data_IF_289544101579
#
_entry.id   IF_289544101579
#
_cell.length_a   1.000
_cell.length_b   1.000
_cell.length_c   1.000
_cell.angle_alpha   90.00
_cell.angle_beta   90.00
_cell.angle_gamma   90.00
#
_symmetry.space_group_name_H-M   'P 1'
#
loop_
_entity.id
_entity.type
_entity.pdbx_description
1 polymer ?
#
# COMPACT_ATOMS: atom_id res chain seq x y z
N UNK A 1 53.91 -35.82 -8.70
CA UNK A 1 53.03 -35.28 -7.15
C UNK A 1 51.89 -33.91 -7.46
N UNK A 2 50.90 -34.13 -8.02
CA UNK A 2 50.44 -33.21 -8.85
C UNK A 2 49.10 -32.70 -7.63
N UNK A 3 49.72 -31.37 -7.78
CA UNK A 3 49.10 -30.56 -6.52
C UNK A 3 47.31 -30.20 -7.01
N UNK A 4 46.84 -30.55 -5.75
CA UNK A 4 45.36 -31.03 -5.28
C UNK A 4 44.90 -29.50 -5.46
N UNK A 5 44.66 -28.62 -6.44
CA UNK A 5 44.31 -27.63 -6.90
C UNK A 5 43.01 -27.46 -5.73
N UNK A 6 43.10 -26.47 -4.68
CA UNK A 6 42.45 -26.24 -3.65
C UNK A 6 40.91 -25.80 -4.64
N UNK A 7 39.88 -26.58 -4.24
CA UNK A 7 38.48 -25.50 -5.51
C UNK A 7 37.82 -25.15 -4.10
N UNK A 8 37.28 -24.07 -4.45
CA UNK A 8 36.68 -22.97 -3.93
C UNK A 8 35.18 -23.58 -4.02
N UNK A 9 34.79 -24.18 -5.26
CA UNK A 9 33.28 -24.86 -5.46
C UNK A 9 33.26 -25.95 -4.12
N UNK A 10 34.31 -27.08 -4.14
CA UNK A 10 34.37 -28.17 -3.44
C UNK A 10 34.10 -28.03 -2.26
N UNK A 11 34.71 -27.09 -1.34
CA UNK A 11 34.91 -26.32 -0.23
C UNK A 11 33.49 -25.52 0.12
N UNK A 12 32.89 -25.08 -1.21
CA UNK A 12 31.55 -24.48 -0.82
C UNK A 12 30.75 -25.85 -0.67
N UNK A 13 30.23 -26.75 -1.81
CA UNK A 13 30.06 -27.56 -1.71
C UNK A 13 30.14 -28.57 -0.32
N UNK A 14 31.35 -28.50 0.22
CA UNK A 14 31.30 -29.78 1.48
C UNK A 14 30.85 -28.61 3.04
N UNK A 15 30.81 -27.38 2.55
CA UNK A 15 30.01 -26.88 3.69
C UNK A 15 28.56 -26.71 3.80
N UNK A 16 28.17 -26.73 2.46
CA UNK A 16 26.55 -26.65 2.35
C UNK A 16 25.98 -28.01 2.52
N UNK A 17 26.61 -29.63 2.43
CA UNK A 17 26.50 -30.57 2.60
C UNK A 17 26.53 -31.07 4.21
N UNK A 18 27.64 -30.42 4.97
CA UNK A 18 27.23 -29.86 6.46
C UNK A 18 26.63 -29.86 6.66
N UNK A 19 26.20 -28.47 6.09
CA UNK A 19 24.77 -27.55 6.64
C UNK A 19 23.32 -28.57 6.24
N UNK A 20 23.18 -28.83 5.35
CA UNK A 20 22.16 -29.60 5.42
C UNK A 20 22.38 -31.06 6.42
N UNK A 21 23.39 -31.76 6.82
CA UNK A 21 23.35 -32.53 7.85
C UNK A 21 22.92 -32.03 9.09
N UNK A 22 23.63 -30.99 9.32
CA UNK A 22 23.30 -30.12 10.55
C UNK A 22 21.45 -29.82 10.39
N UNK A 23 21.23 -29.53 9.66
CA UNK A 23 19.81 -29.38 9.25
C UNK A 23 19.20 -30.36 9.36
N UNK A 24 19.28 -31.42 8.67
CA UNK A 24 18.35 -32.58 9.73
C UNK A 24 18.77 -33.04 10.90
N UNK A 25 19.54 -32.67 11.43
CA UNK A 25 19.68 -33.37 13.26
C UNK A 25 19.35 -32.10 13.91
N UNK A 26 18.84 -31.13 12.87
CA UNK A 26 18.20 -29.66 13.97
C UNK A 26 17.01 -30.13 13.96
N UNK A 27 16.69 -30.24 12.39
CA UNK A 27 15.30 -30.58 11.77
C UNK A 27 14.64 -31.47 13.29
N UNK A 28 15.18 -32.61 13.43
CA UNK A 28 14.31 -34.28 14.25
C UNK A 28 14.44 -33.11 15.86
N UNK A 29 15.63 -32.04 16.33
CA UNK A 29 15.78 -31.66 17.80
C UNK A 29 14.43 -30.17 17.68
N UNK A 30 14.19 -29.73 16.59
CA UNK A 30 13.83 -28.51 16.80
C UNK A 30 12.37 -28.62 16.65
N UNK A 31 11.38 -30.27 16.19
CA UNK A 31 10.10 -29.89 16.02
C UNK A 31 9.62 -30.11 17.85
N UNK A 32 10.60 -30.69 18.54
CA UNK A 32 10.22 -31.14 19.83
C UNK A 32 10.48 -29.87 21.17
N UNK A 33 11.05 -29.00 20.88
CA UNK A 33 11.30 -28.23 22.11
C UNK A 33 10.78 -26.51 21.55
N UNK A 34 9.56 -26.47 22.58
CA UNK A 34 9.17 -25.70 23.67
C UNK A 34 9.96 -23.95 23.11
N UNK A 35 11.09 -24.34 23.76
CA UNK A 35 12.26 -23.50 23.51
C UNK A 35 12.93 -22.90 22.47
N UNK A 36 12.39 -23.50 21.53
CA UNK A 36 12.96 -22.68 20.40
C UNK A 36 12.14 -21.89 20.08
N UNK A 37 10.52 -22.38 20.05
CA UNK A 37 9.37 -20.90 19.80
C UNK A 37 10.00 -20.07 20.65
N UNK A 38 10.10 -20.16 21.32
CA UNK A 38 10.45 -18.51 22.80
C UNK A 38 12.04 -18.16 22.35
N UNK A 39 13.28 -18.76 21.58
CA UNK A 39 14.00 -18.46 21.20
C UNK A 39 14.03 -17.55 20.14
N UNK A 40 13.42 -18.05 18.65
CA UNK A 40 12.73 -17.61 17.80
C UNK A 40 11.97 -16.37 18.15
N UNK A 41 11.09 -16.34 18.67
CA UNK A 41 10.26 -15.09 19.44
C UNK A 41 11.11 -13.91 19.78
N UNK A 42 12.08 -14.33 20.84
CA UNK A 42 12.98 -13.15 21.63
C UNK A 42 13.98 -12.74 20.35
N UNK A 43 14.62 -13.28 19.63
CA UNK A 43 15.31 -12.76 18.70
C UNK A 43 14.74 -11.95 17.40
N UNK A 44 13.22 -12.42 17.15
CA UNK A 44 12.45 -11.55 16.42
C UNK A 44 11.99 -10.64 17.39
N UNK A 45 11.55 -10.57 18.09
CA UNK A 45 11.70 -9.13 19.34
C UNK A 45 12.55 -8.48 19.15
N UNK A 46 13.92 -9.12 19.58
CA UNK A 46 14.94 -8.08 19.10
C UNK A 46 15.56 -7.22 17.77
N UNK A 47 15.77 -8.18 16.59
CA UNK A 47 15.25 -7.12 15.53
C UNK A 47 14.30 -6.51 15.25
N UNK A 48 12.94 -6.82 15.50
CA UNK A 48 12.23 -5.52 15.35
C UNK A 48 12.10 -4.64 16.37
N UNK A 49 12.92 -4.43 17.63
CA UNK A 49 13.64 -3.12 18.24
C UNK A 49 14.52 -2.35 17.37
N UNK A 50 15.37 -3.20 17.19
CA UNK A 50 16.62 -2.83 16.24
C UNK A 50 16.39 -2.24 15.59
N UNK A 51 15.16 -2.89 14.57
CA UNK A 51 14.93 -2.02 13.25
C UNK A 51 14.17 -0.32 13.89
N UNK A 52 13.11 -0.36 14.64
CA UNK A 52 12.58 0.42 15.42
C UNK A 52 13.88 1.42 15.90
N UNK A 53 14.63 1.03 16.97
CA UNK A 53 16.08 2.49 16.80
C UNK A 53 16.31 3.30 16.01
N UNK A 54 16.78 1.79 14.76
CA UNK A 54 17.35 2.76 13.65
C UNK A 54 16.80 3.68 12.88
N UNK A 55 15.49 3.12 12.91
CA UNK A 55 14.02 4.30 11.95
C UNK A 55 14.55 5.47 13.24
N UNK A 56 14.50 5.13 14.27
CA UNK A 56 13.75 6.86 15.08
C UNK A 56 15.09 7.40 15.23
N UNK A 57 16.56 6.94 15.46
CA UNK A 57 17.82 7.75 14.64
C UNK A 57 17.52 8.20 13.50
N UNK A 58 17.41 7.49 12.38
CA UNK A 58 17.16 8.28 11.60
C UNK A 58 16.03 8.90 10.98
N UNK A 59 15.42 8.92 11.81
CA UNK A 59 14.12 10.19 11.95
C UNK A 59 14.78 11.40 12.51
N UNK A 60 15.64 11.26 13.77
CA UNK A 60 16.28 12.39 14.19
C UNK A 60 16.73 13.15 13.66
N UNK A 61 17.81 12.45 12.91
CA UNK A 61 18.76 12.70 11.87
C UNK A 61 17.90 13.45 10.44
N UNK A 62 16.94 13.31 10.17
CA UNK A 62 16.12 14.34 9.46
C UNK A 62 15.49 15.20 10.04
N UNK A 63 15.03 15.29 11.04
CA UNK A 63 14.55 16.31 11.39
C UNK A 63 15.67 17.27 11.94
N UNK A 64 16.50 17.16 12.34
CA UNK A 64 18.06 17.68 12.13
C UNK A 64 18.55 18.88 11.11
N UNK A 65 17.98 17.82 9.79
CA UNK A 65 18.33 18.64 8.72
C UNK A 65 16.94 18.91 8.00
N UNK A 66 16.13 19.23 8.56
CA UNK A 66 14.70 19.99 8.15
C UNK A 66 14.25 19.06 7.58
N UNK A 67 14.50 17.99 7.41
CA UNK A 67 13.85 17.13 6.05
C UNK A 67 12.62 16.29 5.95
N UNK A 68 11.21 16.22 5.75
CA UNK A 68 10.83 15.16 6.24
C UNK A 68 10.65 13.24 6.44
N UNK A 69 10.76 13.29 7.35
CA UNK A 69 10.77 11.73 7.88
C UNK A 69 9.58 10.74 6.77
N UNK A 70 9.68 9.51 6.36
CA UNK A 70 9.39 8.58 5.71
C UNK A 70 7.65 8.74 6.25
N UNK A 71 7.47 8.55 7.90
CA UNK A 71 6.81 8.13 8.41
C UNK A 71 5.61 9.64 8.54
N UNK A 72 6.15 10.88 8.51
CA UNK A 72 5.17 12.27 8.09
C UNK A 72 4.62 12.26 6.84
N UNK A 73 5.58 11.42 5.49
CA UNK A 73 4.82 11.87 4.44
C UNK A 73 3.87 10.79 4.31
N UNK A 74 4.17 9.10 4.73
CA UNK A 74 2.76 8.46 4.63
C UNK A 74 1.65 8.96 5.83
N UNK A 75 1.70 9.75 7.20
CA UNK A 75 0.65 10.44 7.71
C UNK A 75 -0.08 11.59 7.08
N UNK A 76 0.57 12.37 6.11
CA UNK A 76 0.00 12.91 5.42
C UNK A 76 -0.62 13.04 4.10
N UNK A 77 0.15 11.59 3.48
CA UNK A 77 -0.59 10.94 2.53
C UNK A 77 -2.13 10.44 2.92
N UNK A 78 -2.09 9.73 3.79
CA UNK A 78 -3.34 9.38 4.25
C UNK A 78 -4.28 10.75 4.69
N UNK A 79 -3.74 11.68 5.46
CA UNK A 79 -4.92 12.68 5.81
C UNK A 79 -5.09 13.36 4.38
N UNK A 80 -4.43 13.47 3.18
CA UNK A 80 -5.03 13.69 1.85
C UNK A 80 -5.86 12.52 1.38
N UNK A 81 -5.88 11.28 1.31
CA UNK A 81 -6.73 10.38 0.83
C UNK A 81 -8.45 10.76 1.45
N UNK A 82 -7.92 11.18 3.31
CA UNK A 82 -9.29 11.43 3.83
C UNK A 82 -10.09 12.64 2.65
N UNK A 83 -9.16 13.53 2.64
CA UNK A 83 -9.51 15.01 2.25
C UNK A 83 -9.91 14.33 0.19
N UNK A 84 -9.25 13.70 0.11
CA UNK A 84 -9.79 13.30 -1.48
C UNK A 84 -11.30 12.50 -1.26
N UNK A 85 -11.51 11.54 -0.69
CA UNK A 85 -12.63 10.93 -0.22
C UNK A 85 -13.82 11.91 0.12
N UNK A 86 -13.44 13.02 1.11
CA UNK A 86 -14.80 14.44 1.28
C UNK A 86 -14.79 14.79 -0.23
N UNK A 87 -13.91 15.32 -0.88
CA UNK A 87 -14.24 15.63 -2.21
C UNK A 87 -15.04 15.16 -2.83
N UNK A 88 -14.74 13.82 -2.67
CA UNK A 88 -15.78 13.06 -4.31
C UNK A 88 -17.18 12.61 -3.30
N UNK A 89 -17.35 12.89 -1.69
CA UNK A 89 -18.61 12.91 -1.78
C UNK A 89 -19.29 14.09 -1.86
N UNK A 90 -18.59 15.63 -1.95
CA UNK A 90 -19.55 16.74 -1.71
C UNK A 90 -19.82 16.90 -3.36
N UNK A 91 -19.00 16.21 -4.28
CA UNK A 91 -19.21 16.69 -5.80
C UNK A 91 -20.34 15.73 -5.78
N UNK A 92 -20.62 14.37 -5.09
CA UNK A 92 -21.73 13.66 -5.59
C UNK A 92 -23.12 14.54 -5.04
N UNK A 93 -23.16 14.99 -3.55
CA UNK A 93 -24.14 15.86 -2.96
C UNK A 93 -24.47 16.92 -3.95
N UNK A 94 -23.13 17.55 -4.31
CA UNK A 94 -24.06 18.49 -5.15
C UNK A 94 -24.23 18.25 -6.19
N UNK A 95 -23.75 16.96 -6.85
CA UNK A 95 -24.07 16.45 -8.68
C UNK A 95 -26.11 16.07 -8.66
N UNK A 96 -26.16 15.69 -6.99
CA UNK A 96 -27.47 15.50 -6.81
C UNK A 96 -28.39 16.35 -6.25
N UNK A 97 -27.70 17.86 -6.08
CA UNK A 97 -28.44 19.25 -6.29
C UNK A 97 -28.94 19.85 -7.41
N UNK A 98 -29.27 19.02 -8.24
CA UNK A 98 -29.45 19.51 -9.45
C UNK A 98 -31.12 19.12 -9.12
N UNK A 99 -32.20 19.91 -8.89
CA UNK A 99 -33.66 19.95 -9.37
C UNK A 99 -33.65 21.10 -9.70
N UNK A 100 -34.22 21.65 -11.22
CA UNK A 100 -36.16 20.93 -11.18
C UNK A 100 -35.92 20.80 -13.00
N UNK A 101 -36.64 19.91 -12.80
CA UNK A 101 -37.13 19.73 -14.37
C UNK A 101 -38.06 21.15 -14.65
N UNK A 102 -37.76 21.41 -15.92
CA UNK A 102 -38.39 22.64 -16.82
C UNK A 102 -39.92 22.49 -16.42
N UNK A 103 -40.77 23.04 -16.18
CA UNK A 103 -42.03 23.36 -15.66
C UNK A 103 -42.52 22.96 -17.19
N UNK A 104 -43.52 22.21 -17.64
CA UNK A 104 -43.93 22.02 -19.15
C UNK A 104 -44.65 23.49 -19.89
N UNK A 105 -43.84 24.06 -20.52
CA UNK A 105 -43.96 25.08 -20.86
C UNK A 105 -45.73 25.18 -22.11
N UNK A 106 -46.18 26.30 -21.76
CA UNK A 106 -47.59 25.93 -22.33
C UNK A 106 -48.09 26.03 -23.94
N UNK A 107 -49.00 24.75 -24.29
CA UNK A 107 -48.75 24.32 -25.67
C UNK A 107 -49.73 25.72 -26.32
N UNK A 108 -48.52 26.19 -27.42
CA UNK A 108 -48.95 27.38 -28.27
C UNK A 108 -50.66 27.09 -28.87
N UNK A 109 -51.62 27.37 -28.86
CA UNK A 109 -52.79 26.83 -29.10
C UNK A 109 -53.42 27.82 -30.27
N UNK A 110 -52.84 29.21 -30.47
CA UNK A 110 -53.15 30.20 -31.44
C UNK A 110 -52.72 30.00 -32.84
N UNK A 111 -53.80 29.28 -33.89
CA UNK A 111 -53.35 28.60 -35.22
C UNK A 111 -53.99 30.05 -35.83
N UNK A 112 -53.13 30.85 -36.64
CA UNK A 112 -53.38 31.68 -37.24
C UNK A 112 -54.58 31.73 -38.00
N UNK A 113 -56.00 32.51 -38.32
CA UNK A 113 -56.73 32.48 -39.09
C UNK A 113 -56.64 31.96 -40.57
N UNK A 114 -57.07 31.16 -41.44
CA UNK A 114 -56.98 30.69 -42.88
C UNK A 114 -57.26 32.04 -42.97
N UNK A 115 -56.64 32.84 -44.27
CA UNK A 115 -57.37 34.01 -44.64
C UNK A 115 -58.19 34.11 -46.03
N UNK A 116 -60.04 33.82 -45.34
CA UNK A 116 -60.73 34.02 -46.58
C UNK A 116 -60.33 34.48 -47.84
N UNK A 117 -60.28 34.05 -48.80
CA UNK A 117 -60.53 35.14 -50.10
C UNK A 117 -61.22 33.42 -51.31
N UNK A 118 -62.24 33.68 -51.41
CA UNK A 118 -62.96 35.22 -51.58
C UNK A 118 -63.40 35.12 -53.18
N UNK A 119 -63.96 34.66 -53.93
CA UNK A 119 -64.59 34.03 -55.59
C UNK A 119 -64.58 35.73 -55.56
N UNK A 120 -64.39 36.09 -56.99
CA UNK A 120 -64.49 36.47 -58.14
C UNK A 120 -63.98 36.99 -59.15
#
# INVERSE_FOLDING_TARGET
MTDKQFNPIEAWQEIVQRWETELNEWSSQITQSEEFGALIGQATKATVYAQKTMAEQTEAVLRSLNLPSKSQIDEISERLAVIEDHLAQLKLAVGERNPAPSAPEPRRTRKPAARTSGNE
#
